data_IF_301439143067
#
_entry.id   IF_301439143067
#
_cell.length_a   1.000
_cell.length_b   1.000
_cell.length_c   1.000
_cell.angle_alpha   90.00
_cell.angle_beta   90.00
_cell.angle_gamma   90.00
#
_symmetry.space_group_name_H-M   'P 1'
#
loop_
_entity.id
_entity.type
_entity.pdbx_description
1 polymer ?
#
# COMPACT_ATOMS: atom_id res chain seq x y z
N UNK A 1 -11.20 -7.92 -12.89
CA UNK A 1 -10.50 -7.29 -12.21
C UNK A 1 -9.19 -7.90 -11.08
N UNK A 2 -10.22 -8.10 -10.14
CA UNK A 2 -9.97 -8.41 -8.65
C UNK A 2 -8.84 -9.49 -8.93
N UNK A 3 -8.77 -10.58 -9.72
CA UNK A 3 -8.09 -11.81 -9.69
C UNK A 3 -6.73 -10.94 -10.61
N UNK A 4 -6.45 -9.97 -11.72
CA UNK A 4 -5.48 -9.67 -11.70
C UNK A 4 -5.04 -8.54 -11.15
N UNK A 5 -5.37 -7.74 -10.53
CA UNK A 5 -4.50 -7.27 -9.24
C UNK A 5 -3.85 -7.91 -8.37
N UNK A 6 -4.33 -9.00 -7.66
CA UNK A 6 -3.98 -9.90 -7.12
C UNK A 6 -2.21 -10.54 -7.50
N UNK A 7 -2.37 -10.94 -9.12
CA UNK A 7 -1.83 -11.42 -9.60
C UNK A 7 -0.60 -10.78 -9.67
N UNK A 8 -0.20 -8.80 -9.87
CA UNK A 8 0.78 -8.43 -9.89
C UNK A 8 1.41 -8.25 -8.19
N UNK A 9 3.08 -9.02 -8.31
CA UNK A 9 3.76 -8.97 -7.64
C UNK A 9 4.25 -7.39 -7.23
N UNK A 10 3.96 -6.33 -7.83
CA UNK A 10 3.93 -5.01 -7.67
C UNK A 10 3.22 -4.42 -6.66
N UNK A 11 1.68 -5.12 -7.01
CA UNK A 11 0.77 -4.51 -6.27
C UNK A 11 0.77 -5.25 -4.89
N UNK A 12 1.21 -6.17 -4.88
CA UNK A 12 1.42 -7.12 -3.49
C UNK A 12 2.26 -6.53 -2.69
N UNK A 13 3.47 -6.74 -3.03
CA UNK A 13 4.85 -5.66 -2.72
C UNK A 13 4.77 -4.45 -2.49
N UNK A 14 3.78 -3.48 -2.95
CA UNK A 14 3.37 -2.15 -2.19
C UNK A 14 2.10 -2.27 -1.37
N UNK A 15 1.67 -3.43 -1.62
CA UNK A 15 0.65 -3.71 -0.27
C UNK A 15 1.23 -3.65 1.21
N UNK A 16 2.51 -4.90 0.76
CA UNK A 16 2.50 -5.38 2.17
C UNK A 16 3.66 -4.00 2.50
N UNK A 17 3.94 -3.34 2.15
CA UNK A 17 4.90 -2.08 2.38
C UNK A 17 4.43 -1.23 2.95
N UNK A 18 2.93 -0.63 2.39
CA UNK A 18 2.05 -0.18 2.89
C UNK A 18 1.77 -0.16 4.36
N UNK A 19 1.08 -1.68 4.13
CA UNK A 19 1.09 -2.19 6.04
C UNK A 19 2.07 -2.33 7.10
N UNK A 20 3.56 -2.25 6.35
CA UNK A 20 4.53 -2.36 7.43
C UNK A 20 4.72 -0.78 7.74
N UNK A 21 4.67 -0.39 6.92
CA UNK A 21 4.88 1.14 6.71
C UNK A 21 3.80 1.77 7.93
N UNK A 22 2.79 1.51 7.91
CA UNK A 22 1.46 2.11 8.50
C UNK A 22 0.95 1.31 9.57
N UNK A 23 1.02 0.11 9.79
CA UNK A 23 0.44 -0.47 11.36
C UNK A 23 1.10 -0.03 12.58
N UNK A 24 2.68 0.04 12.24
CA UNK A 24 3.51 0.60 13.59
C UNK A 24 2.54 1.63 14.26
N UNK A 25 2.75 2.53 12.85
CA UNK A 25 2.21 3.58 13.80
C UNK A 25 1.18 3.81 14.05
N UNK A 26 -0.32 3.15 13.17
CA UNK A 26 -1.61 2.94 13.94
C UNK A 26 -1.59 2.34 14.87
N UNK A 27 -0.86 1.31 14.87
CA UNK A 27 -1.12 0.25 16.83
C UNK A 27 -0.39 1.40 17.99
N UNK A 28 0.08 2.55 17.71
CA UNK A 28 1.42 3.13 18.25
C UNK A 28 0.14 4.23 19.05
N UNK A 29 -1.00 5.04 17.81
CA UNK A 29 -1.98 6.18 18.20
C UNK A 29 -2.82 4.91 18.61
N UNK A 30 -2.99 3.83 18.52
CA UNK A 30 -4.05 3.27 19.36
C UNK A 30 -4.13 2.74 20.48
N UNK A 31 -2.43 2.68 20.68
CA UNK A 31 -2.21 2.48 21.84
C UNK A 31 -2.22 3.68 23.13
N UNK A 32 -1.51 4.59 22.88
CA UNK A 32 -1.90 5.86 23.34
C UNK A 32 -3.63 6.29 23.77
N UNK A 33 -4.30 6.26 22.50
CA UNK A 33 -5.87 6.70 22.99
C UNK A 33 -6.40 5.14 23.62
N UNK A 34 -6.13 3.99 23.96
CA UNK A 34 -6.68 3.26 24.27
C UNK A 34 -5.97 3.47 25.90
N UNK A 35 -4.91 3.77 25.89
CA UNK A 35 -4.16 3.72 27.70
C UNK A 35 -4.22 5.23 27.96
N UNK A 36 -4.67 6.30 27.53
CA UNK A 36 -3.97 7.38 27.38
C UNK A 36 -2.68 7.77 28.31
N UNK A 37 -1.75 6.76 27.65
CA UNK A 37 -0.75 6.84 28.26
C UNK A 37 0.06 7.89 27.24
N UNK A 38 0.19 9.37 27.41
CA UNK A 38 0.87 10.60 26.89
C UNK A 38 2.52 10.50 27.64
N UNK A 39 3.45 10.64 26.60
CA UNK A 39 4.77 10.74 26.59
C UNK A 39 5.41 10.06 25.44
N UNK A 40 5.53 9.23 25.38
CA UNK A 40 6.37 8.76 23.82
C UNK A 40 5.97 9.87 22.43
N UNK A 41 7.28 10.20 22.27
CA UNK A 41 7.32 11.48 21.03
C UNK A 41 7.50 10.57 19.71
N UNK A 42 6.23 9.43 18.66
CA UNK A 42 6.73 8.56 18.14
C UNK A 42 7.15 9.73 16.71
N UNK A 43 7.54 9.85 16.35
CA UNK A 43 8.53 10.89 15.50
C UNK A 43 9.25 9.83 14.32
N UNK A 44 9.63 8.84 15.19
CA UNK A 44 10.46 7.92 14.17
C UNK A 44 9.51 7.29 13.74
N UNK A 45 8.16 6.57 14.15
CA UNK A 45 7.31 5.83 13.25
C UNK A 45 6.38 6.74 12.90
N UNK A 46 6.38 8.02 12.95
CA UNK A 46 6.01 8.82 11.77
C UNK A 46 7.31 9.00 10.42
N UNK A 47 8.14 8.98 10.88
CA UNK A 47 8.93 9.14 9.93
C UNK A 47 9.17 7.59 8.99
N UNK A 48 9.26 6.54 9.47
CA UNK A 48 9.05 5.41 8.97
C UNK A 48 7.66 5.01 7.98
N UNK A 49 6.82 5.77 8.29
CA UNK A 49 5.72 5.63 7.93
C UNK A 49 5.71 6.54 6.71
N UNK A 50 6.28 7.73 6.96
CA UNK A 50 6.11 9.12 5.62
C UNK A 50 7.17 8.33 4.73
N UNK A 51 8.28 7.54 5.01
CA UNK A 51 9.64 6.84 4.00
C UNK A 51 9.03 6.25 3.40
N UNK A 52 8.34 5.07 3.75
CA UNK A 52 7.49 3.99 3.14
C UNK A 52 6.15 4.19 2.56
N UNK A 53 5.62 4.98 3.21
CA UNK A 53 3.98 4.93 2.35
C UNK A 53 3.78 5.52 0.88
N UNK A 54 5.08 6.83 0.49
CA UNK A 54 5.67 7.01 -0.70
C UNK A 54 5.52 5.92 -1.26
N UNK A 55 6.85 5.35 -1.56
CA UNK A 55 7.05 3.79 -2.43
C UNK A 55 5.97 3.19 -2.43
N UNK A 56 5.12 2.46 -1.61
CA UNK A 56 4.21 1.65 -1.19
C UNK A 56 2.92 2.26 -2.84
N UNK A 57 2.90 3.66 -2.46
CA UNK A 57 1.59 4.02 -3.10
C UNK A 57 2.16 4.04 -4.46
N UNK A 58 3.19 4.62 -4.69
CA UNK A 58 4.09 4.52 -6.00
C UNK A 58 3.72 2.71 -6.40
N UNK A 59 4.34 2.01 -5.98
CA UNK A 59 3.85 0.60 -6.46
C UNK A 59 2.62 -0.46 -6.28
N UNK A 60 1.89 0.16 -5.95
CA UNK A 60 0.25 -0.04 -6.12
C UNK A 60 -0.43 1.04 -7.62
N UNK A 61 0.17 2.07 -7.43
CA UNK A 61 -0.71 2.34 -8.45
C UNK A 61 0.03 2.65 -9.72
N UNK A 62 1.06 1.59 -10.31
CA UNK A 62 1.92 0.71 -11.03
C UNK A 62 0.98 -0.39 -11.48
N UNK A 63 1.22 -1.16 -10.25
CA UNK A 63 0.45 -2.56 -10.06
C UNK A 63 -1.05 -2.02 -10.65
N UNK A 64 -1.60 -1.46 -10.10
CA UNK A 64 -3.06 -0.68 -10.92
C UNK A 64 -2.95 -0.70 -12.55
N UNK A 65 -2.79 -0.09 -12.43
CA UNK A 65 -2.46 0.89 -13.92
C UNK A 65 -1.93 -0.26 -14.82
N UNK A 66 -1.16 -1.20 -14.66
CA UNK A 66 -0.37 -1.98 -15.20
C UNK A 66 -1.65 -3.14 -15.33
N UNK A 67 -2.12 -3.75 -14.22
CA UNK A 67 -3.27 -4.28 -14.56
C UNK A 67 -4.78 -3.59 -15.31
N UNK A 68 -4.88 -2.71 -14.88
CA UNK A 68 -5.84 -1.70 -16.12
C UNK A 68 -5.68 -1.78 -17.67
N UNK A 69 -4.09 -1.79 -18.05
CA UNK A 69 -3.83 -1.49 -18.98
C UNK A 69 -4.18 -2.94 -19.72
N UNK A 70 -3.91 -3.98 -19.06
CA UNK A 70 -3.69 -5.19 -19.46
C UNK A 70 -5.09 -5.86 -19.83
N UNK A 71 -6.11 -5.45 -18.74
CA UNK A 71 -7.50 -5.67 -18.92
C UNK A 71 -7.89 -4.77 -20.26
N UNK A 72 -7.29 -3.88 -20.29
CA UNK A 72 -8.14 -3.23 -21.48
C UNK A 72 -7.45 -3.80 -23.62
N UNK A 73 -6.44 -4.18 -22.77
CA UNK A 73 -5.39 -5.65 -24.15
C UNK A 73 -6.31 -6.62 -24.48
N UNK A 74 -6.44 -7.03 -23.31
CA UNK A 74 -7.43 -8.70 -23.52
C UNK A 74 -9.08 -8.48 -23.88
N UNK A 75 -9.26 -7.06 -23.71
CA UNK A 75 -11.02 -6.94 -24.10
C UNK A 75 -10.83 -6.35 -25.83
N UNK A 76 -9.71 -6.25 -26.22
CA UNK A 76 -9.33 -5.78 -27.68
C UNK A 76 -10.09 -7.10 -28.92
N UNK A 77 -10.98 -7.07 -29.87
CA UNK A 77 -11.13 -7.86 -30.28
C UNK A 77 -9.89 -8.30 -31.04
N UNK A 78 -9.81 -9.97 -31.10
CA UNK A 78 -8.34 -10.05 -32.35
C UNK A 78 -9.03 -9.55 -33.65
N UNK A 79 -7.98 -8.75 -34.01
CA UNK A 79 -7.49 -8.51 -35.39
C UNK A 79 -7.51 -9.75 -35.99
N UNK A 80 -8.29 -9.54 -37.29
CA UNK A 80 -8.32 -11.08 -38.00
C UNK A 80 -7.38 -10.86 -39.35
#
# INVERSE_FOLDING_TARGET
MKKELLRSKAFLAGAGLLAIGTAPLLLYILYELATGAKGGNPIGLGLLFFVSFWPAVILMVIGAVSAARRAKKDGAPPLN
#
